data_IF_137421646721
#
_entry.id   IF_137421646721
#
_cell.length_a   1.000
_cell.length_b   1.000
_cell.length_c   1.000
_cell.angle_alpha   90.00
_cell.angle_beta   90.00
_cell.angle_gamma   90.00
#
_symmetry.space_group_name_H-M   'P 1'
#
loop_
_entity.id
_entity.type
_entity.pdbx_description
1 polymer ?
#
# COMPACT_ATOMS: atom_id res chain seq x y z
N UNK A 1 -45.34 37.02 -29.47
CA UNK A 1 -45.67 35.87 -28.12
C UNK A 1 -45.50 34.64 -28.17
N UNK A 2 -45.90 33.88 -28.81
CA UNK A 2 -46.13 32.79 -28.86
C UNK A 2 -45.08 31.82 -29.23
N UNK A 3 -43.89 32.50 -30.14
CA UNK A 3 -42.67 32.13 -30.20
C UNK A 3 -41.62 32.23 -29.10
N UNK A 4 -41.90 33.60 -28.36
CA UNK A 4 -41.18 33.57 -26.75
C UNK A 4 -41.23 32.65 -26.00
N UNK A 5 -42.38 32.59 -25.91
CA UNK A 5 -42.75 31.49 -24.54
C UNK A 5 -42.51 30.30 -25.08
N UNK A 6 -42.31 29.67 -26.39
CA UNK A 6 -41.25 28.47 -26.69
C UNK A 6 -40.23 28.41 -26.52
N UNK A 7 -39.35 29.54 -26.82
CA UNK A 7 -38.19 29.62 -26.05
C UNK A 7 -37.70 29.39 -24.89
N UNK A 8 -38.86 30.11 -24.08
CA UNK A 8 -38.29 29.98 -22.72
C UNK A 8 -38.80 28.57 -22.09
N UNK A 9 -39.60 27.93 -22.07
CA UNK A 9 -39.89 27.04 -22.10
C UNK A 9 -38.95 25.81 -22.51
N UNK A 10 -38.22 25.87 -23.83
CA UNK A 10 -37.02 24.67 -24.26
C UNK A 10 -35.61 25.03 -23.31
N UNK A 11 -35.60 26.37 -22.91
CA UNK A 11 -34.56 26.68 -22.30
C UNK A 11 -34.69 25.97 -20.44
N UNK A 12 -36.00 25.95 -20.19
CA UNK A 12 -36.19 25.62 -18.87
C UNK A 12 -36.12 24.07 -18.45
N UNK A 13 -36.23 23.17 -20.01
CA UNK A 13 -36.28 21.83 -19.83
C UNK A 13 -34.75 21.12 -20.07
N UNK A 14 -33.47 22.37 -20.48
CA UNK A 14 -32.55 22.29 -20.82
C UNK A 14 -31.66 22.19 -19.31
N UNK A 15 -31.85 23.36 -18.59
CA UNK A 15 -31.36 23.63 -17.06
C UNK A 15 -31.51 22.36 -15.83
N UNK A 16 -32.32 22.06 -15.83
CA UNK A 16 -32.11 20.83 -14.83
C UNK A 16 -31.40 19.28 -15.16
N UNK A 17 -31.13 19.34 -16.81
CA UNK A 17 -30.81 18.08 -17.52
C UNK A 17 -29.03 18.29 -17.51
N UNK A 18 -28.70 19.49 -17.16
CA UNK A 18 -26.94 20.01 -16.95
C UNK A 18 -27.13 20.03 -15.54
N UNK A 19 -27.71 20.01 -14.68
CA UNK A 19 -27.35 19.74 -12.95
C UNK A 19 -26.99 18.64 -12.73
N UNK A 20 -27.82 17.21 -13.37
CA UNK A 20 -28.16 15.93 -13.06
C UNK A 20 -26.62 15.15 -13.54
N UNK A 21 -26.13 16.14 -14.79
CA UNK A 21 -24.68 15.55 -14.95
C UNK A 21 -23.59 16.14 -14.22
N UNK A 22 -23.59 16.32 -13.07
CA UNK A 22 -22.11 16.02 -11.98
C UNK A 22 -21.85 14.78 -12.31
N UNK A 23 -20.81 14.52 -13.06
CA UNK A 23 -20.03 13.02 -13.15
C UNK A 23 -19.92 12.76 -11.62
N UNK A 24 -20.63 11.61 -10.59
CA UNK A 24 -19.89 11.67 -9.44
C UNK A 24 -18.36 11.03 -9.76
N UNK A 25 -17.61 12.08 -9.22
CA UNK A 25 -15.93 11.09 -8.93
C UNK A 25 -16.13 10.14 -8.62
N UNK A 26 -16.18 9.01 -9.04
CA UNK A 26 -16.15 7.84 -8.58
C UNK A 26 -14.80 7.86 -7.48
N UNK A 27 -14.86 7.79 -6.10
CA UNK A 27 -14.42 7.83 -4.96
C UNK A 27 -13.05 6.52 -5.55
N UNK A 28 -12.11 7.16 -6.21
CA UNK A 28 -10.58 6.37 -6.01
C UNK A 28 -10.60 5.82 -5.18
N UNK A 29 -10.90 3.97 -5.86
CA UNK A 29 -9.82 3.27 -4.95
C UNK A 29 -8.84 3.24 -4.60
N UNK A 30 -8.58 3.95 -2.88
CA UNK A 30 -7.19 3.61 -2.88
C UNK A 30 -6.30 2.82 -2.92
N UNK A 31 -7.07 1.32 -2.78
CA UNK A 31 -6.18 0.14 -2.90
C UNK A 31 -6.97 -0.84 -4.46
N UNK A 32 -6.77 -0.29 -5.53
CA UNK A 32 -6.92 -0.83 -6.76
C UNK A 32 -5.77 -1.18 -7.40
N UNK A 33 -4.66 -0.60 -7.15
CA UNK A 33 -2.96 -1.18 -7.32
C UNK A 33 -3.10 -2.23 -6.50
N UNK A 34 -2.47 -3.30 -6.87
CA UNK A 34 -2.26 -4.41 -6.00
C UNK A 34 -0.67 -4.43 -5.76
N UNK A 35 -0.35 -4.80 -4.40
CA UNK A 35 1.36 -4.39 -3.59
C UNK A 35 1.44 -5.21 -3.31
N UNK A 36 2.70 -5.57 -3.43
CA UNK A 36 3.35 -7.24 -2.67
C UNK A 36 4.82 -6.35 -2.07
N UNK A 37 4.73 -6.90 -0.84
CA UNK A 37 5.62 -6.51 0.43
C UNK A 37 6.89 -7.64 0.39
N UNK A 38 7.33 -7.50 0.31
CA UNK A 38 8.76 -8.52 0.45
C UNK A 38 9.49 -8.18 2.18
N UNK A 39 9.02 -9.39 3.02
CA UNK A 39 9.54 -9.63 4.29
C UNK A 39 10.56 -10.49 4.71
N UNK A 40 11.38 -9.86 5.40
CA UNK A 40 12.65 -10.68 6.05
C UNK A 40 12.37 -10.92 7.66
N UNK A 41 12.30 -12.66 7.76
CA UNK A 41 11.82 -13.15 9.20
C UNK A 41 13.13 -14.31 9.78
N UNK A 42 12.83 -14.50 10.81
CA UNK A 42 12.91 -15.55 11.10
C UNK A 42 12.12 -17.17 10.75
N UNK A 43 12.83 -17.77 10.66
CA UNK A 43 12.20 -19.41 10.28
C UNK A 43 11.11 -19.95 11.57
N UNK A 44 10.34 -20.02 11.63
CA UNK A 44 9.03 -20.28 12.19
C UNK A 44 8.33 -19.23 12.64
N UNK A 45 8.41 -17.80 12.35
CA UNK A 45 7.99 -16.71 12.49
C UNK A 45 6.77 -16.44 11.78
N UNK A 46 6.52 -17.25 10.76
CA UNK A 46 5.64 -17.20 9.18
C UNK A 46 4.34 -17.05 9.65
N UNK A 47 3.77 -18.15 10.75
CA UNK A 47 2.54 -18.36 10.74
C UNK A 47 1.38 -17.05 11.06
N UNK A 48 2.13 -16.04 11.45
CA UNK A 48 1.46 -14.68 11.61
C UNK A 48 0.50 -14.21 10.64
N UNK A 49 1.40 -14.56 9.43
CA UNK A 49 0.93 -14.21 8.24
C UNK A 49 -0.10 -14.82 7.56
N UNK A 50 -0.39 -16.11 8.11
CA UNK A 50 -1.55 -16.78 8.05
C UNK A 50 -2.91 -16.30 9.04
N UNK A 51 -2.82 -15.80 10.07
CA UNK A 51 -3.95 -15.41 11.07
C UNK A 51 -5.04 -14.54 10.18
N UNK A 52 -5.93 -15.28 10.82
CA UNK A 52 -7.24 -14.59 9.73
C UNK A 52 -7.87 -13.31 9.71
N UNK A 53 -7.05 -12.36 10.60
CA UNK A 53 -7.20 -10.67 10.51
C UNK A 53 -5.86 -10.48 9.80
N UNK A 54 -5.02 -11.15 9.42
CA UNK A 54 -4.19 -10.41 8.41
C UNK A 54 -4.51 -10.80 7.11
N UNK A 55 -5.24 -11.81 6.80
CA UNK A 55 -5.63 -12.32 5.50
C UNK A 55 -7.07 -11.31 5.29
N UNK A 56 -7.88 -10.98 6.30
CA UNK A 56 -8.67 -10.05 5.73
C UNK A 56 -8.38 -8.34 5.55
N UNK A 57 -7.12 -8.40 6.18
CA UNK A 57 -6.59 -7.18 5.80
C UNK A 57 -5.50 -7.16 4.19
N UNK A 58 -5.48 -8.40 4.28
CA UNK A 58 -4.57 -8.54 2.55
C UNK A 58 -5.61 -8.08 1.50
N UNK A 59 -6.11 -8.92 1.74
CA UNK A 59 -7.91 -9.08 0.90
C UNK A 59 -8.66 -7.39 0.29
N UNK A 60 -8.47 -6.48 1.89
CA UNK A 60 -9.10 -5.48 2.30
C UNK A 60 -8.19 -4.51 1.58
N UNK A 61 -6.96 -4.17 1.48
CA UNK A 61 -5.93 -3.24 1.18
C UNK A 61 -5.58 -3.95 -0.03
N UNK A 62 -5.57 -4.69 -0.77
CA UNK A 62 -4.95 -5.44 -1.93
C UNK A 62 -3.71 -5.52 -1.82
N UNK A 63 -3.08 -6.30 -1.25
CA UNK A 63 -1.45 -6.66 -0.70
C UNK A 63 -1.37 -7.54 -0.67
N UNK A 64 0.12 -8.40 -0.70
CA UNK A 64 0.22 -9.59 0.13
C UNK A 64 1.89 -9.75 0.13
N UNK A 65 1.87 -10.65 1.21
CA UNK A 65 3.61 -10.67 1.10
C UNK A 65 4.55 -11.62 0.81
N UNK A 66 5.97 -11.48 0.39
CA UNK A 66 6.71 -12.75 0.00
C UNK A 66 7.62 -13.05 0.89
N UNK A 67 7.81 -14.02 1.50
CA UNK A 67 8.19 -13.86 2.84
C UNK A 67 9.62 -14.29 2.85
N UNK A 68 10.81 -14.16 3.38
CA UNK A 68 11.64 -15.03 3.05
C UNK A 68 12.03 -15.54 4.33
N UNK A 69 12.55 -16.41 4.61
CA UNK A 69 12.70 -16.95 6.07
C UNK A 69 14.32 -17.20 6.38
N UNK A 70 15.22 -17.09 7.23
CA UNK A 70 16.33 -17.41 7.68
C UNK A 70 16.28 -18.15 8.71
N UNK A 71 16.95 -19.09 9.14
CA UNK A 71 17.25 -19.54 10.65
C UNK A 71 17.84 -18.64 11.32
N UNK A 72 17.19 -18.74 12.75
CA UNK A 72 18.30 -17.80 13.76
C UNK A 72 19.26 -17.58 13.96
N UNK A 73 20.23 -18.19 14.06
CA UNK A 73 21.32 -18.18 14.15
C UNK A 73 22.28 -17.35 13.14
N UNK A 74 21.76 -17.68 11.95
CA UNK A 74 22.33 -16.35 10.78
C UNK A 74 21.72 -15.24 10.44
N UNK A 75 20.54 -15.19 11.68
CA UNK A 75 19.89 -13.67 11.75
C UNK A 75 20.63 -12.45 11.17
N UNK A 76 21.62 -11.82 11.92
CA UNK A 76 22.75 -11.12 12.42
C UNK A 76 23.70 -11.18 10.94
N UNK A 77 24.23 -12.26 10.95
CA UNK A 77 25.16 -12.10 9.37
C UNK A 77 24.21 -11.62 8.25
N UNK A 78 23.02 -12.20 8.10
CA UNK A 78 22.25 -12.51 6.95
C UNK A 78 21.56 -10.55 6.56
N UNK A 79 21.48 -10.17 8.25
CA UNK A 79 20.01 -9.05 7.89
C UNK A 79 21.27 -7.69 7.54
N UNK A 80 23.08 -8.10 8.22
CA UNK A 80 23.92 -6.92 7.55
C UNK A 80 24.32 -7.69 6.26
N UNK A 81 24.61 -8.37 5.70
CA UNK A 81 24.55 -8.45 3.90
C UNK A 81 23.79 -8.03 3.08
N UNK A 82 22.49 -8.08 3.21
CA UNK A 82 21.36 -7.34 2.93
C UNK A 82 21.30 -6.05 3.12
N UNK A 83 21.92 -5.14 4.45
CA UNK A 83 22.17 -3.78 4.50
C UNK A 83 23.05 -3.25 3.89
N UNK A 84 24.65 -4.03 3.77
CA UNK A 84 25.67 -3.98 2.71
C UNK A 84 25.44 -3.81 1.53
N UNK A 85 24.80 -4.90 1.19
CA UNK A 85 24.29 -4.70 -0.43
C UNK A 85 22.98 -4.19 -1.21
N UNK A 86 22.59 -3.06 0.13
CA UNK A 86 21.53 -2.17 -0.68
C UNK A 86 20.18 -3.37 -0.98
N UNK A 87 20.08 -4.43 -0.25
CA UNK A 87 19.03 -5.31 -0.72
C UNK A 87 18.05 -5.71 0.35
N UNK A 88 17.91 -4.44 1.12
CA UNK A 88 16.84 -4.71 1.84
C UNK A 88 15.55 -4.86 1.58
N UNK A 89 14.57 -5.65 2.07
CA UNK A 89 13.36 -5.12 1.66
C UNK A 89 12.57 -4.74 2.59
N UNK A 90 11.19 -4.81 2.19
CA UNK A 90 10.65 -3.60 2.68
C UNK A 90 10.47 -3.82 4.26
N UNK A 91 10.32 -4.77 4.64
CA UNK A 91 9.57 -5.26 5.77
C UNK A 91 10.89 -5.99 6.48
N UNK A 92 11.58 -5.82 7.69
CA UNK A 92 12.47 -6.58 8.52
C UNK A 92 11.71 -6.70 10.15
N UNK A 93 11.29 -8.17 10.16
CA UNK A 93 10.26 -8.60 11.54
C UNK A 93 11.71 -8.92 11.90
N UNK A 94 11.63 -8.65 13.49
CA UNK A 94 12.64 -9.29 14.69
C UNK A 94 13.86 -8.23 14.31
N UNK A 95 13.96 -7.43 14.19
CA UNK A 95 15.76 -6.45 14.51
C UNK A 95 15.73 -6.38 15.53
N UNK A 96 17.09 -6.26 16.28
CA UNK A 96 17.84 -5.30 17.19
C UNK A 96 18.45 -4.71 16.82
N UNK A 97 18.53 -3.61 16.30
CA UNK A 97 19.45 -2.97 15.79
C UNK A 97 20.13 -1.92 17.23
N UNK A 98 21.60 -1.88 17.22
CA UNK A 98 21.75 -1.03 18.20
C UNK A 98 21.96 0.57 17.38
N UNK A 99 21.45 1.79 18.80
CA UNK A 99 21.50 2.72 18.05
C UNK A 99 22.55 3.33 17.22
N UNK A 100 24.24 2.55 17.01
CA UNK A 100 25.19 3.16 16.47
C UNK A 100 25.47 2.69 14.97
N UNK A 101 25.00 1.43 15.14
CA UNK A 101 24.39 0.81 13.86
C UNK A 101 23.17 1.24 12.76
N UNK A 102 22.09 1.76 13.65
CA UNK A 102 20.91 2.30 12.65
C UNK A 102 21.67 3.75 12.66
N UNK A 103 22.43 4.20 12.91
CA UNK A 103 22.85 5.55 12.64
C UNK A 103 23.77 5.57 11.62
N UNK A 104 24.64 4.43 11.33
CA UNK A 104 25.38 4.27 10.59
C UNK A 104 25.26 4.03 9.23
N UNK A 105 23.66 3.02 9.04
CA UNK A 105 23.31 2.80 7.90
C UNK A 105 22.05 3.76 7.61
N UNK A 106 21.95 4.91 8.51
CA UNK A 106 20.81 5.69 7.54
C UNK A 106 22.13 7.06 7.66
N UNK A 107 23.28 7.10 7.98
CA UNK A 107 24.20 7.69 7.01
C UNK A 107 24.71 7.56 5.54
N UNK A 108 24.72 6.09 5.59
CA UNK A 108 24.67 5.54 4.16
C UNK A 108 23.81 5.35 3.43
N UNK A 109 22.73 5.61 3.55
CA UNK A 109 21.39 5.20 2.83
C UNK A 109 20.72 4.22 2.83
N UNK A 110 21.00 3.48 3.70
CA UNK A 110 20.83 1.86 4.05
C UNK A 110 18.86 1.75 3.98
N UNK A 111 18.15 2.56 4.69
CA UNK A 111 16.75 3.29 5.26
C UNK A 111 16.80 4.60 4.20
#
# INVERSE_FOLDING_TARGET
MKRFLSLVLSLAMILPIMLAATPALAEENPYAEHLTFKVFTIDGSDDMFNWPLVKQAMEKFNFDFEIQLVAWDSWDESTRTLAYTQSLPEVIAWYNLNKDEYLEWVEEGVF
#
